data_IF_938977106671
#
_entry.id   IF_938977106671
#
_cell.length_a   1.000
_cell.length_b   1.000
_cell.length_c   1.000
_cell.angle_alpha   90.00
_cell.angle_beta   90.00
_cell.angle_gamma   90.00
#
_symmetry.space_group_name_H-M   'P 1'
#
loop_
_entity.id
_entity.type
_entity.pdbx_description
1 polymer ?
#
# COMPACT_ATOMS: atom_id res chain seq x y z
N UNK A 1 6.54 -15.53 7.84
CA UNK A 1 7.78 -15.05 7.06
C UNK A 1 7.64 -15.33 5.45
N UNK A 2 8.25 -14.82 5.13
CA UNK A 2 8.53 -15.28 3.57
C UNK A 2 9.84 -16.97 3.69
N UNK A 3 9.36 -17.63 2.18
CA UNK A 3 10.38 -18.75 1.95
C UNK A 3 11.81 -18.44 1.83
N UNK A 4 12.65 -19.18 2.24
CA UNK A 4 14.54 -19.34 1.92
C UNK A 4 14.52 -18.64 0.67
N UNK A 5 15.04 -17.54 1.10
CA UNK A 5 16.09 -16.44 -0.30
C UNK A 5 14.88 -15.84 -0.54
N UNK A 6 13.38 -15.63 -0.11
CA UNK A 6 12.80 -14.34 -0.34
C UNK A 6 13.05 -13.16 0.40
N UNK A 7 12.66 -11.77 -0.37
CA UNK A 7 13.26 -10.24 0.69
C UNK A 7 11.84 -10.18 0.63
N UNK A 8 11.41 -9.18 1.52
CA UNK A 8 10.10 -8.65 1.28
C UNK A 8 10.49 -7.12 2.00
N UNK A 9 11.12 -6.96 1.97
CA UNK A 9 11.67 -5.17 2.44
C UNK A 9 12.43 -4.85 0.93
N UNK A 10 12.79 -4.19 0.36
CA UNK A 10 13.10 -4.22 -1.12
C UNK A 10 13.87 -2.70 -1.15
N UNK A 11 13.58 -1.77 0.03
CA UNK A 11 14.09 -0.74 0.09
C UNK A 11 13.17 -0.05 -1.49
N UNK A 12 14.75 0.52 -1.47
CA UNK A 12 14.26 1.81 -2.97
C UNK A 12 15.11 1.46 -4.09
N UNK A 13 15.64 0.08 -4.28
CA UNK A 13 16.35 -0.91 -5.40
C UNK A 13 15.22 -1.36 -6.26
N UNK A 14 13.88 -1.51 -5.95
CA UNK A 14 13.15 -2.17 -6.52
C UNK A 14 12.03 -1.05 -6.62
N UNK A 15 11.31 -0.95 -7.56
CA UNK A 15 9.82 -0.21 -7.66
C UNK A 15 8.45 -1.38 -7.71
N UNK A 16 8.77 -2.61 -8.33
CA UNK A 16 7.46 -3.12 -8.24
C UNK A 16 7.46 -4.11 -7.09
N UNK A 17 6.12 -4.01 -6.48
CA UNK A 17 6.09 -5.39 -5.31
C UNK A 17 5.88 -6.58 -5.94
N UNK A 18 7.05 -7.22 -5.14
CA UNK A 18 6.68 -8.71 -5.84
C UNK A 18 5.57 -9.49 -5.57
N UNK A 19 5.70 -10.39 -6.52
CA UNK A 19 4.74 -11.91 -5.98
C UNK A 19 4.44 -12.10 -4.46
N UNK A 20 4.94 -12.21 -3.73
CA UNK A 20 5.94 -12.58 -2.40
C UNK A 20 5.20 -11.54 -1.64
N UNK A 21 5.32 -10.32 -1.83
CA UNK A 21 5.20 -8.90 -1.24
C UNK A 21 3.23 -8.98 -0.98
N UNK A 22 2.86 -8.83 -2.74
CA UNK A 22 1.96 -9.04 -3.01
C UNK A 22 1.21 -10.03 -2.36
N UNK A 23 1.38 -10.97 -2.08
CA UNK A 23 0.72 -12.13 -1.34
C UNK A 23 0.57 -12.15 0.39
N UNK A 24 2.12 -11.20 0.62
CA UNK A 24 1.80 -10.60 2.08
C UNK A 24 0.76 -9.81 2.58
N UNK A 25 0.56 -9.60 1.44
CA UNK A 25 -0.14 -8.06 2.03
C UNK A 25 -1.68 -8.40 1.38
N UNK A 26 -1.96 -9.21 1.35
CA UNK A 26 -3.44 -10.21 0.96
C UNK A 26 -3.63 -10.60 2.22
N UNK A 27 -2.28 -11.44 2.90
CA UNK A 27 -2.81 -11.71 3.80
C UNK A 27 -2.95 -11.00 5.11
N UNK A 28 -2.81 -9.53 4.93
CA UNK A 28 -2.65 -8.96 5.91
C UNK A 28 -3.85 -7.94 5.73
N UNK A 29 -4.01 -7.37 4.17
CA UNK A 29 -5.39 -6.51 4.26
C UNK A 29 -6.50 -7.56 4.16
N UNK A 30 -6.68 -8.17 3.21
CA UNK A 30 -7.60 -9.39 2.90
C UNK A 30 -8.27 -8.62 1.91
N UNK A 31 -8.29 -7.11 1.61
CA UNK A 31 -9.16 -6.23 0.13
C UNK A 31 -8.41 -4.91 0.50
N UNK A 32 -9.43 -4.58 -0.42
CA UNK A 32 -9.42 -2.80 -0.71
C UNK A 32 -9.39 -2.48 0.51
N UNK A 33 -8.35 -1.66 0.82
CA UNK A 33 -7.77 -1.23 2.25
C UNK A 33 -8.94 0.37 2.50
N UNK A 34 -9.61 0.89 1.48
CA UNK A 34 -10.34 2.14 1.76
C UNK A 34 -11.79 1.67 2.63
N UNK A 35 -12.34 2.35 3.62
CA UNK A 35 -13.31 2.00 4.17
C UNK A 35 -15.16 1.61 2.93
N UNK A 36 -15.18 0.81 3.58
CA UNK A 36 -16.54 0.40 2.91
C UNK A 36 -16.00 -0.40 1.65
N UNK A 37 -14.78 -0.64 0.93
CA UNK A 37 -15.17 -1.08 -0.55
C UNK A 37 -15.17 -2.61 -0.36
N UNK A 38 -14.61 -3.27 0.25
CA UNK A 38 -14.52 -4.58 -0.36
C UNK A 38 -14.11 -5.55 -1.18
N UNK A 39 -13.31 -5.25 -2.14
CA UNK A 39 -13.19 -5.58 -3.20
C UNK A 39 -11.78 -6.57 -2.63
N UNK A 40 -12.18 -7.84 -3.27
CA UNK A 40 -11.38 -9.12 -2.80
C UNK A 40 -9.40 -8.60 -3.23
N UNK A 41 -8.98 -9.32 -2.57
CA UNK A 41 -7.42 -9.18 -2.80
C UNK A 41 -6.84 -9.03 -4.14
N UNK A 42 -7.54 -10.15 -4.32
CA UNK A 42 -7.25 -10.91 -6.01
C UNK A 42 -7.31 -9.91 -6.75
N UNK A 43 -8.11 -8.81 -6.56
CA UNK A 43 -8.53 -7.90 -7.64
C UNK A 43 -8.04 -6.36 -7.39
N UNK A 44 -7.15 -6.74 -6.17
CA UNK A 44 -6.56 -5.57 -5.61
C UNK A 44 -4.60 -5.33 -5.88
N UNK A 45 -4.30 -4.10 -6.48
CA UNK A 45 -2.65 -3.89 -6.30
C UNK A 45 -2.01 -3.39 -5.38
N UNK A 46 -0.64 -3.59 -5.47
CA UNK A 46 -0.39 -3.00 -4.25
C UNK A 46 0.19 -1.63 -4.76
N UNK A 47 0.26 -0.75 -3.65
CA UNK A 47 0.32 0.42 -4.00
C UNK A 47 1.06 0.98 -2.47
N UNK A 48 2.14 1.88 -3.16
CA UNK A 48 3.11 2.85 -1.95
C UNK A 48 2.34 3.92 -1.43
N UNK A 49 2.42 3.46 -0.06
CA UNK A 49 1.78 4.74 0.78
C UNK A 49 2.81 5.85 0.85
N UNK A 50 3.69 5.87 0.64
CA UNK A 50 5.25 7.02 0.07
C UNK A 50 5.43 6.57 -1.27
N UNK A 51 5.42 7.39 -2.29
CA UNK A 51 4.99 7.25 -3.31
C UNK A 51 6.32 6.60 -4.23
N UNK A 52 6.61 6.23 -4.94
CA UNK A 52 8.21 5.91 -5.23
C UNK A 52 8.84 7.05 -5.80
N UNK A 53 8.22 7.56 -6.51
CA UNK A 53 8.75 8.88 -7.06
C UNK A 53 9.39 9.99 -5.68
N UNK A 54 8.76 9.80 -4.77
CA UNK A 54 9.08 10.80 -3.69
C UNK A 54 9.65 9.93 -2.59
N UNK A 55 10.68 8.98 -2.91
CA UNK A 55 11.83 7.90 -1.98
C UNK A 55 10.63 6.99 -1.15
N UNK A 56 9.72 6.94 -1.72
CA UNK A 56 9.00 5.95 -0.83
C UNK A 56 9.59 4.36 -1.20
N UNK A 57 9.82 3.36 -0.22
CA UNK A 57 10.67 1.98 0.09
C UNK A 57 9.47 1.47 -0.54
N UNK A 58 10.02 0.48 -0.79
CA UNK A 58 9.30 -1.13 -1.79
C UNK A 58 9.00 -2.66 -0.64
N UNK A 59 8.64 -1.97 0.81
CA UNK A 59 9.04 -2.62 1.97
C UNK A 59 7.26 -2.83 2.54
N UNK A 60 7.11 -3.79 2.99
CA UNK A 60 5.35 -3.98 3.37
C UNK A 60 5.17 -3.50 4.37
N UNK A 61 5.35 -2.42 5.33
CA UNK A 61 5.06 -1.18 5.93
C UNK A 61 5.25 -0.12 5.08
N UNK A 62 5.13 0.16 3.33
CA UNK A 62 4.81 1.11 2.86
C UNK A 62 4.21 0.33 1.65
N UNK A 63 3.17 -0.32 1.97
CA UNK A 63 2.41 -1.18 0.89
C UNK A 63 1.10 -1.24 1.40
N UNK A 64 0.17 -0.88 0.73
CA UNK A 64 -1.37 -1.35 1.07
C UNK A 64 -2.07 -1.78 -0.40
N UNK A 65 -2.89 -2.17 -0.06
CA UNK A 65 -3.88 -2.73 -1.00
C UNK A 65 -4.98 -2.28 -1.62
N UNK A 66 -5.05 -1.67 -2.80
CA UNK A 66 -6.03 -0.96 -3.60
C UNK A 66 -6.57 -1.56 -4.60
N UNK A 67 -7.69 -1.53 -4.92
CA UNK A 67 -8.72 -2.11 -6.45
C UNK A 67 -8.04 -1.02 -7.53
N UNK A 68 -8.37 -1.29 -8.18
CA UNK A 68 -8.31 -0.59 -9.65
C UNK A 68 -8.84 0.87 -9.22
N UNK A 69 -10.03 0.84 -8.88
CA UNK A 69 -11.15 2.20 -9.13
C UNK A 69 -10.34 3.37 -7.88
N UNK A 70 -10.06 2.16 -6.92
CA UNK A 70 -9.53 3.41 -5.80
C UNK A 70 -7.81 3.55 -5.67
N UNK A 71 -7.35 2.56 -6.29
CA UNK A 71 -6.16 3.32 -7.07
C UNK A 71 -6.20 4.71 -7.24
N UNK A 72 -6.65 4.89 -8.26
CA UNK A 72 -6.82 6.07 -9.52
C UNK A 72 -7.37 6.78 -8.80
N UNK A 73 -8.62 6.71 -7.60
CA UNK A 73 -9.46 7.64 -7.34
C UNK A 73 -7.85 8.14 -5.75
N UNK A 74 -7.38 7.35 -5.03
CA UNK A 74 -6.17 8.04 -4.05
C UNK A 74 -5.20 8.77 -4.60
N UNK A 75 -4.96 8.60 -5.97
CA UNK A 75 -3.63 9.16 -6.85
C UNK A 75 -4.70 10.69 -7.20
N UNK A 76 -5.73 10.46 -8.15
CA UNK A 76 -6.44 11.87 -8.35
C UNK A 76 -7.01 12.77 -7.15
N UNK A 77 -7.07 12.43 -5.52
CA UNK A 77 -7.17 13.42 -4.61
C UNK A 77 -6.48 13.28 -3.47
N UNK A 78 -5.03 12.12 -3.97
CA UNK A 78 -3.75 12.77 -3.13
C UNK A 78 -3.78 12.33 -2.17
N UNK A 79 -4.63 11.29 -1.40
CA UNK A 79 -4.82 10.58 -0.21
C UNK A 79 -3.39 10.08 0.31
N UNK A 80 -3.28 10.58 1.50
CA UNK A 80 -2.32 9.83 2.38
C UNK A 80 -2.76 8.56 3.05
N UNK A 81 -2.12 7.46 3.10
CA UNK A 81 -2.39 6.40 4.00
C UNK A 81 -1.60 5.61 5.11
N UNK A 82 -2.16 5.46 6.29
CA UNK A 82 -1.12 5.64 7.35
C UNK A 82 -1.39 3.45 7.43
N UNK A 83 0.30 3.01 8.08
CA UNK A 83 0.08 1.70 8.70
C UNK A 83 0.40 2.04 10.26
N UNK A 84 -0.61 1.61 10.90
CA UNK A 84 -0.79 1.17 12.33
C UNK A 84 0.41 0.18 13.06
N UNK A 85 0.72 0.19 14.15
CA UNK A 85 1.52 -0.58 14.76
C UNK A 85 0.79 -2.36 14.14
N UNK A 86 -0.89 -2.31 14.41
CA UNK A 86 -0.99 -3.52 14.06
C UNK A 86 -1.16 -4.04 12.82
N UNK A 87 -0.99 -3.67 12.08
CA UNK A 87 -0.84 -3.78 10.79
C UNK A 87 -2.38 -3.42 9.74
N UNK A 88 -3.00 -2.70 10.58
CA UNK A 88 -4.22 -1.81 9.83
C UNK A 88 -3.81 -0.38 8.74
N UNK A 89 -4.36 -0.44 8.19
CA UNK A 89 -4.55 0.55 7.32
C UNK A 89 -5.67 1.49 7.78
N UNK A 90 -5.53 2.38 7.97
CA UNK A 90 -5.87 3.60 8.27
C UNK A 90 -5.69 5.18 6.98
N UNK A 91 -6.74 5.25 6.15
CA UNK A 91 -6.61 6.70 4.82
C UNK A 91 -7.24 7.56 5.76
N UNK A 92 -6.51 8.95 5.35
CA UNK A 92 -7.01 10.04 5.80
C UNK A 92 -7.56 10.43 4.15
N UNK A 93 -8.96 10.55 4.59
CA UNK A 93 -9.87 11.00 3.10
C UNK A 93 -10.05 12.57 2.80
N UNK A 94 -9.17 13.46 3.39
CA UNK A 94 -9.41 14.71 3.17
C UNK A 94 -8.12 15.25 2.15
N UNK A 95 -8.98 15.31 0.98
CA UNK A 95 -8.25 16.03 -0.61
C UNK A 95 -6.88 16.79 -0.03
N UNK A 96 -6.12 15.94 -0.82
CA UNK A 96 -4.76 16.58 -0.52
C UNK A 96 -3.66 16.14 0.54
N UNK A 97 -4.19 15.42 0.99
CA UNK A 97 -3.61 15.00 2.49
C UNK A 97 -2.65 14.23 2.75
N UNK A 98 -2.26 13.60 1.06
CA UNK A 98 -0.41 13.06 1.13
C UNK A 98 0.31 14.15 0.79
N UNK A 99 -0.22 15.66 0.14
CA UNK A 99 1.04 16.70 0.12
C UNK A 99 1.07 17.19 1.34
N UNK A 100 -0.22 16.88 2.44
CA UNK A 100 0.60 17.83 3.65
C UNK A 100 1.00 16.96 4.90
N UNK A 101 1.73 15.99 4.47
CA UNK A 101 2.18 14.89 5.35
C UNK A 101 3.19 14.96 5.99
N UNK A 102 3.95 14.63 7.46
CA UNK A 102 4.61 15.14 7.60
C UNK A 102 5.74 14.07 7.10
N UNK A 103 7.21 14.78 6.47
CA UNK A 103 8.13 14.48 5.88
C UNK A 103 9.37 14.15 7.22
#
# INVERSE_FOLDING_TARGET
MAGPGQVLDLGTTTRCFTSAQTKALWLRDHACTIPGCGMPAQWCEAHHVVHWGDGGRTDLDNGVLLCAYHHRWVHDRRLMGHLTRNGRVVWDLTPGSYDTRRR
#
